data_IF_539529854860
#
_entry.id   IF_539529854860
#
_cell.length_a   1.000
_cell.length_b   1.000
_cell.length_c   1.000
_cell.angle_alpha   90.00
_cell.angle_beta   90.00
_cell.angle_gamma   90.00
#
_symmetry.space_group_name_H-M   'P 1'
#
loop_
_entity.id
_entity.type
_entity.pdbx_description
1 polymer ?
#
# COMPACT_ATOMS: atom_id res chain seq x y z
N UNK A 1 34.54 -2.43 31.87
CA UNK A 1 33.72 -3.25 31.14
C UNK A 1 34.59 -4.76 30.52
N UNK A 2 34.34 -5.61 30.26
CA UNK A 2 35.06 -7.04 30.67
C UNK A 2 35.86 -7.58 28.93
N UNK A 3 36.98 -7.72 29.46
CA UNK A 3 37.39 -7.98 27.76
C UNK A 3 36.62 -9.09 26.82
N UNK A 4 35.83 -10.07 27.23
CA UNK A 4 34.79 -10.95 26.72
C UNK A 4 33.93 -9.87 25.65
N UNK A 5 33.36 -8.87 26.25
CA UNK A 5 32.49 -7.72 25.17
C UNK A 5 33.59 -7.64 24.31
N UNK A 6 34.71 -7.03 24.55
CA UNK A 6 35.82 -6.70 23.34
C UNK A 6 36.19 -7.75 22.44
N UNK A 7 36.05 -8.96 22.56
CA UNK A 7 36.24 -10.39 22.12
C UNK A 7 35.17 -10.22 20.93
N UNK A 8 34.12 -10.58 21.64
CA UNK A 8 32.58 -10.26 20.86
C UNK A 8 32.76 -9.62 19.93
N UNK A 9 32.92 -8.16 19.95
CA UNK A 9 32.36 -7.10 19.38
C UNK A 9 33.65 -7.36 18.39
N UNK A 10 34.93 -7.60 18.04
CA UNK A 10 36.31 -7.97 17.41
C UNK A 10 35.43 -8.94 16.44
N UNK A 11 35.18 -10.46 17.00
CA UNK A 11 34.50 -11.57 16.42
C UNK A 11 33.05 -11.09 15.29
N UNK A 12 32.42 -10.44 15.97
CA UNK A 12 31.21 -9.65 15.21
C UNK A 12 32.04 -8.51 14.06
N UNK A 13 32.74 -8.20 13.77
CA UNK A 13 33.15 -7.19 13.16
C UNK A 13 33.78 -7.93 11.67
N UNK A 14 35.01 -8.88 12.21
CA UNK A 14 35.40 -9.47 11.32
C UNK A 14 34.40 -9.96 10.42
N UNK A 15 33.35 -10.94 11.36
CA UNK A 15 32.70 -12.00 10.40
C UNK A 15 31.35 -11.34 9.53
N UNK A 16 31.41 -9.60 9.64
CA UNK A 16 30.39 -8.82 9.41
C UNK A 16 31.33 -8.15 8.10
N UNK A 17 32.58 -8.62 8.02
CA UNK A 17 33.77 -7.88 6.88
C UNK A 17 33.40 -9.10 6.10
N UNK A 18 33.49 -10.15 6.96
CA UNK A 18 33.77 -11.69 5.77
C UNK A 18 31.95 -11.61 4.58
N UNK A 19 31.23 -11.40 5.11
CA UNK A 19 30.01 -11.19 4.31
C UNK A 19 30.12 -10.26 3.20
N UNK A 20 29.82 -9.93 1.91
CA UNK A 20 29.64 -9.03 0.99
C UNK A 20 28.81 -7.91 1.41
N UNK A 21 28.58 -6.72 1.64
CA UNK A 21 27.46 -5.74 1.94
C UNK A 21 26.19 -6.12 1.24
N UNK A 22 26.31 -6.36 0.17
CA UNK A 22 25.03 -7.26 -0.53
C UNK A 22 24.78 -8.58 -0.17
N UNK A 23 25.01 -9.42 0.66
CA UNK A 23 24.94 -10.26 0.95
C UNK A 23 24.17 -10.55 2.90
N UNK A 24 24.33 -9.30 2.71
CA UNK A 24 23.28 -9.33 4.13
C UNK A 24 22.17 -8.83 3.78
N UNK A 25 21.64 -7.79 2.44
CA UNK A 25 20.42 -7.84 1.86
C UNK A 25 19.76 -9.26 1.20
N UNK A 26 20.50 -9.95 0.77
CA UNK A 26 19.57 -11.35 0.33
C UNK A 26 19.44 -12.13 1.19
N UNK A 27 20.58 -12.29 2.77
CA UNK A 27 19.58 -13.23 3.82
C UNK A 27 18.52 -12.33 4.48
N UNK A 28 18.34 -10.83 4.11
CA UNK A 28 16.98 -10.39 4.78
C UNK A 28 15.45 -11.01 4.03
N UNK A 29 15.82 -10.58 2.40
CA UNK A 29 15.07 -10.59 1.72
C UNK A 29 15.06 -12.51 1.51
N UNK A 30 16.02 -13.35 1.50
CA UNK A 30 15.48 -15.26 1.89
C UNK A 30 14.52 -15.13 2.99
N UNK A 31 15.03 -14.28 4.55
CA UNK A 31 14.26 -14.66 5.51
C UNK A 31 12.81 -14.40 5.88
N UNK A 32 12.55 -12.98 4.59
CA UNK A 32 11.04 -12.41 4.34
C UNK A 32 10.41 -12.95 3.60
N UNK A 33 10.75 -13.89 2.40
CA UNK A 33 10.60 -15.20 1.89
C UNK A 33 10.05 -16.07 1.97
N UNK A 34 10.76 -16.80 3.26
CA UNK A 34 10.80 -18.09 4.23
C UNK A 34 9.69 -17.59 5.35
N UNK A 35 9.61 -16.29 5.81
CA UNK A 35 8.91 -16.38 7.11
C UNK A 35 7.45 -16.46 7.16
N UNK A 36 6.56 -16.46 5.79
CA UNK A 36 5.18 -17.42 5.82
C UNK A 36 5.32 -18.62 6.50
N UNK A 37 6.23 -19.20 6.05
CA UNK A 37 6.62 -20.93 6.07
C UNK A 37 7.27 -21.42 7.64
N UNK A 38 8.08 -20.43 8.10
CA UNK A 38 8.45 -20.11 9.51
C UNK A 38 7.82 -19.89 10.80
N UNK A 39 6.68 -19.11 10.16
CA UNK A 39 5.60 -19.19 11.27
C UNK A 39 4.66 -20.30 10.75
N UNK A 40 4.53 -20.65 10.33
CA UNK A 40 3.29 -22.10 10.37
C UNK A 40 4.21 -23.45 10.69
N UNK A 41 5.36 -23.21 10.92
CA UNK A 41 5.91 -24.15 12.01
C UNK A 41 6.24 -24.15 13.22
N UNK A 42 6.13 -22.57 13.54
CA UNK A 42 6.06 -22.43 14.92
C UNK A 42 4.83 -21.47 15.84
N UNK A 43 4.82 -22.83 16.60
CA UNK A 43 3.50 -22.54 17.62
C UNK A 43 3.50 -21.42 18.43
N UNK A 44 3.85 -20.11 18.48
CA UNK A 44 3.50 -18.81 19.10
C UNK A 44 2.97 -19.38 20.44
N UNK A 45 2.84 -19.37 21.60
CA UNK A 45 1.55 -19.56 22.62
C UNK A 45 1.62 -18.10 22.61
N UNK A 46 2.32 -17.31 22.51
CA UNK A 46 2.18 -15.64 23.16
C UNK A 46 1.85 -14.77 22.48
N UNK A 47 1.81 -14.77 20.84
CA UNK A 47 1.45 -13.76 19.69
C UNK A 47 0.28 -14.50 18.42
N UNK A 48 -0.23 -15.02 19.25
CA UNK A 48 -1.97 -15.30 18.43
C UNK A 48 -1.81 -16.35 17.30
N UNK A 49 -2.72 -16.29 16.64
CA UNK A 49 -2.91 -17.89 15.55
C UNK A 49 -2.24 -17.54 14.52
N UNK A 50 -1.32 -18.44 13.46
CA UNK A 50 -0.60 -17.97 12.93
C UNK A 50 -1.75 -17.36 11.60
N UNK A 51 -2.51 -16.86 11.58
CA UNK A 51 -2.96 -16.40 10.62
C UNK A 51 -2.97 -14.72 10.83
N UNK A 52 -2.82 -14.42 12.36
CA UNK A 52 -2.60 -12.71 13.37
C UNK A 52 -1.56 -12.81 12.67
N UNK A 53 -0.57 -13.18 13.10
CA UNK A 53 0.49 -13.02 12.54
C UNK A 53 1.11 -12.60 11.05
N UNK A 54 0.75 -13.53 10.34
CA UNK A 54 0.60 -13.25 8.98
C UNK A 54 -0.51 -11.34 8.56
N UNK A 55 -1.39 -11.63 9.09
CA UNK A 55 -2.22 -10.37 8.88
C UNK A 55 -1.39 -8.83 9.32
N UNK A 56 -0.71 -9.31 10.69
CA UNK A 56 -0.23 -8.26 11.03
C UNK A 56 0.83 -8.01 10.48
N UNK A 57 1.63 -9.06 9.98
CA UNK A 57 2.90 -8.54 9.10
C UNK A 57 2.24 -8.17 7.20
N UNK A 58 1.50 -8.29 6.92
CA UNK A 58 0.99 -7.79 5.59
C UNK A 58 0.58 -6.24 5.92
N UNK A 59 0.01 -5.02 6.92
CA UNK A 59 -0.52 -4.20 7.75
C UNK A 59 0.89 -3.54 7.84
N UNK A 60 2.18 -3.87 8.30
CA UNK A 60 3.42 -4.04 8.90
C UNK A 60 4.54 -3.30 7.27
N UNK A 61 4.12 -4.49 6.32
CA UNK A 61 4.55 -4.36 4.73
C UNK A 61 3.71 -3.41 4.41
N UNK A 62 2.65 -2.55 4.03
CA UNK A 62 1.73 -1.76 3.71
C UNK A 62 2.20 -0.39 4.62
N UNK A 63 2.33 -0.21 5.60
CA UNK A 63 3.07 0.78 6.44
C UNK A 63 4.77 1.29 6.40
N UNK A 64 5.62 0.31 5.74
CA UNK A 64 6.43 0.57 5.49
C UNK A 64 6.37 1.22 3.96
N UNK A 65 5.66 0.82 2.89
CA UNK A 65 5.37 1.25 1.67
C UNK A 65 5.12 2.66 1.84
N UNK A 66 4.46 2.97 2.99
CA UNK A 66 4.07 4.59 3.81
C UNK A 66 4.74 5.00 3.48
N UNK A 67 5.84 5.12 4.73
CA UNK A 67 6.86 5.70 5.43
C UNK A 67 8.04 5.95 3.59
N UNK A 68 7.98 4.88 3.06
CA UNK A 68 9.07 4.99 2.02
C UNK A 68 8.46 5.91 1.26
N UNK A 69 7.24 5.90 0.45
CA UNK A 69 6.49 7.30 0.22
C UNK A 69 6.93 8.32 0.61
N UNK A 70 6.85 8.89 1.89
CA UNK A 70 6.65 10.05 2.80
C UNK A 70 8.25 10.30 2.77
N UNK A 71 9.07 9.32 2.97
CA UNK A 71 10.45 9.70 2.76
C UNK A 71 11.07 10.43 1.18
N UNK A 72 10.01 10.11 0.23
CA UNK A 72 10.70 10.76 -1.08
C UNK A 72 10.24 12.10 -1.17
N UNK A 73 9.24 12.96 -0.54
CA UNK A 73 8.83 14.54 -0.66
C UNK A 73 9.29 14.79 0.92
N UNK A 74 9.54 14.57 1.92
CA UNK A 74 10.03 14.90 2.78
C UNK A 74 11.47 15.09 2.79
N UNK A 75 12.00 13.70 2.71
CA UNK A 75 13.36 13.57 2.23
C UNK A 75 14.60 13.86 1.63
N UNK A 76 13.33 13.99 -0.15
CA UNK A 76 14.32 14.81 -1.09
C UNK A 76 13.58 16.33 -1.45
N UNK A 77 12.88 16.38 -1.31
CA UNK A 77 12.19 17.86 -1.54
C UNK A 77 12.30 18.77 -0.45
N UNK A 78 12.26 17.94 0.71
CA UNK A 78 12.59 19.52 1.88
C UNK A 78 11.17 20.08 2.83
N UNK A 79 10.35 20.02 1.90
CA UNK A 79 9.13 20.15 2.00
C UNK A 79 8.08 18.97 3.15
N UNK A 80 7.02 20.07 3.60
CA UNK A 80 6.61 19.72 4.71
C UNK A 80 5.21 18.94 4.19
N UNK A 81 4.91 17.72 3.83
CA UNK A 81 3.54 17.01 3.42
C UNK A 81 2.44 16.34 4.23
N UNK A 82 1.09 17.69 4.29
CA UNK A 82 0.42 16.63 5.55
C UNK A 82 -0.78 15.96 4.96
N UNK A 83 -0.57 16.57 3.71
CA UNK A 83 -1.64 16.33 2.13
C UNK A 83 -1.52 14.23 2.17
N UNK A 84 -0.54 13.62 2.39
CA UNK A 84 0.33 12.54 2.09
C UNK A 84 -1.43 11.54 2.57
N UNK A 85 -2.42 11.43 3.22
CA UNK A 85 -2.73 10.62 4.19
C UNK A 85 -3.94 10.59 2.70
N UNK A 86 -3.96 12.07 2.63
CA UNK A 86 -5.47 11.66 1.24
C UNK A 86 -4.83 11.17 -0.32
N UNK A 87 -3.95 11.54 -0.11
CA UNK A 87 -3.90 10.07 -1.79
C UNK A 87 -3.58 9.00 -1.45
N UNK A 88 -3.63 8.49 -0.04
CA UNK A 88 -3.38 7.06 0.65
C UNK A 88 -4.92 6.67 0.15
N UNK A 89 -5.81 7.75 1.04
CA UNK A 89 -7.25 7.64 1.31
C UNK A 89 -8.25 7.36 -0.91
N UNK A 90 -7.44 8.55 -1.26
CA UNK A 90 -8.47 7.93 -2.43
C UNK A 90 -7.85 6.42 -3.52
N UNK A 91 -6.50 6.20 -3.42
CA UNK A 91 -5.94 4.91 -3.38
C UNK A 91 -6.49 3.80 -3.36
N UNK A 92 -6.86 3.75 -1.88
CA UNK A 92 -8.01 2.86 -1.31
C UNK A 92 -8.49 2.44 -1.67
N UNK A 93 -9.39 4.09 -1.68
CA UNK A 93 -11.47 4.04 -2.52
C UNK A 93 -11.29 3.51 -3.98
N UNK A 94 -10.64 3.92 -4.27
CA UNK A 94 -10.16 3.29 -5.67
C UNK A 94 -10.03 1.60 -6.21
N UNK A 95 -9.41 1.19 -4.95
CA UNK A 95 -8.87 0.20 -4.92
C UNK A 95 -10.51 -1.18 -4.46
N UNK A 96 -10.86 -0.15 -3.19
CA UNK A 96 -12.43 -0.47 -2.87
C UNK A 96 -13.20 -0.33 -4.11
N UNK A 97 -13.63 0.52 -4.66
CA UNK A 97 -14.50 0.76 -6.04
C UNK A 97 -14.65 -0.61 -6.71
N UNK A 98 -13.63 -1.32 -7.59
CA UNK A 98 -13.57 -1.94 -8.33
C UNK A 98 -12.59 -3.54 -7.89
N UNK A 99 -12.86 -3.85 -6.66
CA UNK A 99 -12.72 -4.73 -5.94
C UNK A 99 -13.66 -5.23 -4.53
N UNK A 100 -14.93 -4.45 -4.78
CA UNK A 100 -15.84 -5.09 -3.67
C UNK A 100 -17.21 -5.09 -4.41
N UNK A 101 -17.90 -5.07 -3.11
CA UNK A 101 -19.43 -4.90 -3.56
C UNK A 101 -20.37 -3.55 -3.76
N UNK A 102 -19.41 -2.97 -3.93
CA UNK A 102 -19.87 -0.92 -3.52
C UNK A 102 -21.10 -0.99 -4.35
N UNK A 103 -21.37 -1.21 -5.84
CA UNK A 103 -21.68 -0.84 -6.85
C UNK A 103 -23.26 -1.75 -6.84
N UNK A 104 -23.97 -2.22 -6.14
CA UNK A 104 -24.60 -4.12 -6.11
C UNK A 104 -25.35 -3.58 -7.18
N UNK A 105 -26.09 -2.66 -7.97
CA UNK A 105 -27.26 -2.21 -8.98
C UNK A 105 -26.30 -2.88 -10.33
N UNK A 106 -24.99 -2.30 -10.76
CA UNK A 106 -24.57 -2.45 -11.45
C UNK A 106 -24.56 -3.65 -12.93
N UNK A 107 -25.22 -3.41 -13.73
CA UNK A 107 -25.38 -4.48 -14.67
C UNK A 107 -26.55 -5.06 -14.36
N UNK A 108 -27.57 -4.62 -13.51
CA UNK A 108 -29.12 -5.07 -13.28
C UNK A 108 -28.44 -6.05 -12.46
N UNK A 109 -27.48 -5.91 -11.38
CA UNK A 109 -27.14 -6.92 -9.77
C UNK A 109 -26.21 -7.75 -10.45
N UNK A 110 -26.01 -8.28 -11.67
CA UNK A 110 -25.06 -9.38 -12.25
C UNK A 110 -23.64 -9.06 -11.96
N UNK A 111 -23.59 -7.43 -11.76
CA UNK A 111 -21.77 -7.16 -11.80
C UNK A 111 -21.35 -7.30 -12.86
N UNK A 112 -19.60 -6.95 -12.69
CA UNK A 112 -19.11 -6.40 -13.69
C UNK A 112 -17.43 -7.00 -13.64
N UNK A 113 -16.98 -8.08 -14.06
CA UNK A 113 -16.05 -9.33 -13.10
C UNK A 113 -14.74 -9.38 -14.65
N UNK A 114 -14.00 -9.08 -14.45
CA UNK A 114 -12.67 -8.66 -15.33
C UNK A 114 -11.96 -9.72 -14.34
N UNK A 115 -11.20 -10.61 -15.24
CA UNK A 115 -10.17 -11.37 -14.84
C UNK A 115 -9.93 -11.71 -13.48
N UNK A 116 -11.23 -11.96 -12.93
CA UNK A 116 -11.55 -12.46 -11.48
C UNK A 116 -12.98 -13.30 -11.44
N UNK A 117 -13.53 -14.69 -10.56
CA UNK A 117 -14.46 -15.29 -10.44
C UNK A 117 -15.51 -14.66 -10.42
N UNK A 118 -16.71 -14.76 -10.93
CA UNK A 118 -17.95 -14.35 -11.01
C UNK A 118 -18.72 -14.72 -10.38
N UNK A 119 -18.27 -15.87 -9.61
CA UNK A 119 -19.48 -16.42 -8.59
C UNK A 119 -18.80 -16.75 -7.08
N UNK A 120 -19.72 -16.63 -5.84
CA UNK A 120 -19.41 -16.72 -4.57
C UNK A 120 -18.80 -17.95 -4.33
N UNK A 121 -17.51 -18.38 -3.87
CA UNK A 121 -17.56 -19.48 -3.25
C UNK A 121 -18.35 -20.56 -2.51
N UNK A 122 -19.02 -19.86 -1.59
CA UNK A 122 -19.87 -20.21 -0.85
C UNK A 122 -21.49 -20.77 -1.75
N UNK A 123 -21.86 -19.31 -2.10
CA UNK A 123 -23.36 -19.59 -2.43
C UNK A 123 -23.64 -19.73 -3.59
N UNK A 124 -22.61 -19.92 -4.83
CA UNK A 124 -22.60 -19.32 -6.04
C UNK A 124 -23.44 -19.36 -6.91
N UNK A 125 -23.99 -18.07 -5.89
CA UNK A 125 -24.62 -16.44 -6.90
C UNK A 125 -23.58 -16.16 -7.43
N UNK A 126 -24.00 -14.87 -8.53
CA UNK A 126 -23.32 -13.51 -9.14
C UNK A 126 -22.65 -12.86 -7.92
N UNK A 127 -21.47 -12.43 -7.58
CA UNK A 127 -21.14 -11.57 -6.54
C UNK A 127 -21.84 -10.17 -7.05
N UNK A 128 -22.50 -9.38 -6.71
CA UNK A 128 -22.66 -7.83 -6.84
C UNK A 128 -21.79 -7.05 -7.19
N UNK A 129 -21.88 -5.98 -8.00
CA UNK A 129 -20.59 -5.23 -7.70
C UNK A 129 -19.87 -5.18 -8.88
N UNK A 130 -18.40 -4.56 -9.04
CA UNK A 130 -17.47 -4.34 -9.70
C UNK A 130 -16.16 -5.13 -8.61
N UNK A 131 -15.96 -5.99 -9.75
CA UNK A 131 -14.36 -7.01 -9.36
C UNK A 131 -13.55 -7.14 -10.40
N UNK A 132 -12.46 -6.34 -10.71
CA UNK A 132 -11.11 -6.40 -11.61
C UNK A 132 -9.87 -6.66 -10.60
N UNK A 133 -9.04 -7.89 -11.28
CA UNK A 133 -7.90 -8.25 -10.57
C UNK A 133 -6.92 -7.03 -10.04
N UNK A 134 -7.02 -7.48 -8.86
CA UNK A 134 -6.02 -6.51 -8.30
C UNK A 134 -4.96 -6.02 -8.65
N UNK A 135 -4.41 -6.79 -9.75
CA UNK A 135 -2.94 -6.04 -10.67
C UNK A 135 -3.37 -5.20 -11.65
N UNK A 136 -4.53 -5.32 -12.17
CA UNK A 136 -5.10 -3.74 -12.75
C UNK A 136 -5.48 -3.11 -12.07
N UNK A 137 -6.15 -3.12 -10.97
CA UNK A 137 -6.89 -1.89 -10.21
C UNK A 137 -5.95 -1.16 -9.53
N UNK A 138 -4.59 -1.67 -9.08
CA UNK A 138 -3.22 -0.95 -8.69
C UNK A 138 -2.68 0.07 -9.78
N UNK A 139 -2.98 -0.33 -11.07
CA UNK A 139 -2.40 0.47 -11.71
C UNK A 139 -3.25 1.60 -12.19
N UNK A 140 -4.91 1.50 -12.55
CA UNK A 140 -6.15 2.09 -12.22
C UNK A 140 -6.07 3.21 -10.84
N UNK A 141 -5.79 2.74 -10.01
CA UNK A 141 -5.74 3.74 -8.85
C UNK A 141 -4.59 4.65 -8.76
N UNK A 142 -3.25 4.03 -8.86
CA UNK A 142 -2.30 4.76 -9.19
C UNK A 142 -2.27 5.91 -10.39
N UNK A 143 -3.34 5.83 -11.47
CA UNK A 143 -3.46 6.33 -12.23
C UNK A 143 -4.24 7.83 -11.41
N UNK A 144 -5.49 7.50 -10.83
CA UNK A 144 -6.35 8.05 -10.18
C UNK A 144 -5.63 8.97 -9.68
N UNK A 145 -5.16 8.75 -9.02
CA UNK A 145 -4.42 9.19 -7.74
C UNK A 145 -3.35 10.05 -8.37
N UNK A 146 -2.65 9.92 -9.21
CA UNK A 146 -2.07 10.60 -9.99
C UNK A 146 -2.64 11.93 -10.59
N UNK A 147 -3.92 12.13 -10.99
CA UNK A 147 -4.87 12.73 -11.70
C UNK A 147 -5.40 13.81 -10.77
N UNK A 148 -5.74 13.35 -9.72
CA UNK A 148 -5.98 13.92 -8.21
C UNK A 148 -4.65 14.45 -7.55
N UNK A 149 -3.34 14.05 -8.00
CA UNK A 149 -2.55 14.52 -7.41
C UNK A 149 -2.17 15.61 -8.36
N UNK A 150 -1.89 15.47 -10.02
CA UNK A 150 -1.88 17.03 -10.79
C UNK A 150 -3.04 18.11 -10.50
N UNK A 151 -4.36 17.66 -10.39
CA UNK A 151 -5.24 18.68 -10.39
C UNK A 151 -5.08 19.63 -9.32
N UNK A 152 -4.71 19.16 -7.86
CA UNK A 152 -4.16 19.67 -6.73
C UNK A 152 -2.60 20.48 -6.67
N UNK A 153 -1.55 19.81 -7.26
CA UNK A 153 -0.54 20.31 -7.63
C UNK A 153 -0.64 21.60 -8.15
N UNK A 154 -1.07 21.70 -9.30
CA UNK A 154 -0.88 22.73 -10.62
C UNK A 154 -1.38 23.90 -9.55
N UNK A 155 -2.26 24.29 -9.07
CA UNK A 155 -2.49 25.69 -8.36
C UNK A 155 -1.40 25.54 -7.17
N UNK A 156 -0.84 24.76 -6.61
CA UNK A 156 0.11 24.96 -5.48
C UNK A 156 1.26 25.68 -5.31
N UNK A 157 1.48 25.43 -7.06
CA UNK A 157 2.94 25.38 -7.29
C UNK A 157 3.36 27.18 -7.41
N UNK A 158 2.15 28.14 -7.12
CA UNK A 158 2.32 29.47 -6.82
C UNK A 158 2.21 29.83 -5.55
N UNK A 159 2.43 29.04 -4.84
CA UNK A 159 2.47 29.22 -3.34
C UNK A 159 4.28 28.35 -2.76
N UNK A 160 4.35 29.22 -1.91
CA UNK A 160 5.64 29.29 -0.96
C UNK A 160 5.96 29.02 0.52
N UNK A 161 6.49 28.31 0.71
CA UNK A 161 6.80 28.22 2.69
C UNK A 161 5.41 28.08 3.02
N UNK A 162 4.97 28.76 4.07
CA UNK A 162 3.62 28.06 4.81
C UNK A 162 1.96 28.13 4.42
N UNK A 163 2.30 28.86 3.04
CA UNK A 163 0.96 28.93 2.44
C UNK A 163 0.73 27.33 1.62
N UNK A 164 2.10 26.94 1.21
CA UNK A 164 2.36 25.57 0.66
C UNK A 164 1.93 24.32 1.90
N UNK A 165 2.28 24.61 3.01
CA UNK A 165 1.78 23.50 3.71
C UNK A 165 0.77 23.46 4.35
N UNK A 166 -0.47 25.14 4.71
CA UNK A 166 -1.78 25.14 4.70
C UNK A 166 -2.58 24.53 3.79
N UNK A 167 -2.40 24.75 2.70
CA UNK A 167 -3.10 23.82 1.52
C UNK A 167 -3.00 22.05 1.60
N UNK A 168 -1.95 21.57 1.82
CA UNK A 168 -1.35 20.38 2.18
C UNK A 168 -1.89 19.58 3.61
N UNK A 169 -2.17 20.77 4.36
CA UNK A 169 -2.62 19.82 5.28
C UNK A 169 -4.34 20.20 5.09
N UNK A 170 -5.12 20.97 4.77
CA UNK A 170 -6.02 21.13 4.69
C UNK A 170 -6.56 20.35 3.69
N UNK A 171 -5.51 19.57 2.27
CA UNK A 171 -6.18 18.71 1.35
C UNK A 171 -6.31 17.78 2.46
N UNK A 172 -5.29 16.91 3.05
CA UNK A 172 -5.25 15.75 3.91
C UNK A 172 -6.57 15.77 5.04
N UNK A 173 -7.02 16.90 5.80
CA UNK A 173 -8.49 16.89 6.37
C UNK A 173 -9.33 16.68 5.44
N UNK A 174 -9.21 17.64 4.41
CA UNK A 174 -10.84 17.54 3.25
C UNK A 174 -11.37 16.21 2.82
N UNK A 175 -9.97 15.54 2.18
CA UNK A 175 -10.25 14.59 1.85
C UNK A 175 -10.92 13.37 2.69
N UNK A 176 -10.31 12.88 4.07
CA UNK A 176 -11.74 12.16 4.46
C UNK A 176 -12.24 12.28 5.00
N UNK A 177 -13.14 13.84 5.33
CA UNK A 177 -14.24 14.32 5.42
C UNK A 177 -15.33 14.14 4.28
N UNK A 178 -14.66 13.78 3.21
CA UNK A 178 -15.68 14.26 1.79
C UNK A 178 -15.61 12.72 1.94
N UNK A 179 -14.86 11.60 1.84
CA UNK A 179 -15.38 10.35 1.91
C UNK A 179 -16.32 9.77 3.12
N UNK A 180 -15.91 10.09 4.29
CA UNK A 180 -16.74 10.03 5.32
C UNK A 180 -18.46 10.54 5.18
N UNK A 181 -18.50 11.75 4.24
CA UNK A 181 -20.16 11.88 4.39
C UNK A 181 -20.39 11.85 3.07
N UNK A 182 -19.82 10.96 2.17
CA UNK A 182 -20.58 10.32 0.51
C UNK A 182 -21.19 9.19 0.81
N UNK A 183 -22.36 8.91 1.62
CA UNK A 183 -22.57 8.17 1.70
C UNK A 183 -24.20 8.35 0.85
N UNK A 184 -24.75 9.07 0.46
CA UNK A 184 -25.79 9.49 0.01
C UNK A 184 -25.79 10.17 -1.40
N UNK A 185 -24.71 9.84 -2.08
CA UNK A 185 -24.33 10.57 -3.48
C UNK A 185 -23.04 11.06 -3.17
N UNK A 186 -22.71 11.47 -4.35
CA UNK A 186 -21.03 12.03 -4.94
C UNK A 186 -21.59 13.76 -4.04
N UNK A 187 -21.06 14.16 -2.96
CA UNK A 187 -21.08 15.07 -2.48
C UNK A 187 -22.88 15.70 -2.27
N UNK A 188 -23.28 14.70 -2.12
CA UNK A 188 -25.14 14.57 -1.69
C UNK A 188 -25.73 15.29 -2.87
N UNK A 189 -25.11 14.84 -3.95
CA UNK A 189 -25.61 14.62 -5.20
C UNK A 189 -26.08 12.91 -5.85
N UNK A 190 -27.02 12.72 -6.13
CA UNK A 190 -27.12 11.23 -6.39
C UNK A 190 -27.77 10.31 -5.34
N UNK A 191 -27.84 9.06 -5.60
CA UNK A 191 -28.59 7.93 -4.47
C UNK A 191 -27.68 6.93 -4.12
N UNK A 192 -26.25 6.81 -4.86
CA UNK A 192 -25.17 6.11 -4.85
C UNK A 192 -24.40 6.13 -3.44
N UNK A 193 -24.30 5.29 -2.63
CA UNK A 193 -23.35 5.29 -2.01
C UNK A 193 -21.67 5.17 -2.35
N UNK A 194 -20.98 5.93 -2.12
CA UNK A 194 -19.73 6.15 -2.75
C UNK A 194 -18.68 5.48 -1.68
N UNK A 195 -18.74 5.50 -0.59
CA UNK A 195 -17.84 5.08 0.26
C UNK A 195 -17.59 4.33 1.73
N UNK A 196 -19.14 4.35 1.89
CA UNK A 196 -19.53 3.83 2.86
C UNK A 196 -19.51 4.26 4.21
N UNK A 197 -19.01 5.62 4.37
CA UNK A 197 -18.92 6.54 4.85
C UNK A 197 -17.73 6.12 5.74
N UNK A 198 -18.24 6.15 7.47
CA UNK A 198 -16.87 5.56 8.24
C UNK A 198 -16.92 4.43 8.18
N UNK A 199 -17.32 3.43 7.72
CA UNK A 199 -17.28 1.73 7.73
C UNK A 199 -16.13 1.53 6.59
N UNK A 200 -16.08 2.75 5.60
CA UNK A 200 -15.61 1.97 4.75
C UNK A 200 -15.89 0.80 3.53
N UNK A 201 -15.56 0.18 2.76
CA UNK A 201 -15.55 0.07 1.60
C UNK A 201 -15.13 -1.43 1.62
N UNK A 202 -16.29 -2.42 2.43
CA UNK A 202 -15.69 -3.89 3.03
C UNK A 202 -16.92 -4.73 2.69
N UNK A 203 -16.83 -5.88 1.90
CA UNK A 203 -15.60 -7.09 1.91
C UNK A 203 -14.78 -6.74 0.46
N UNK A 204 -13.26 -6.84 0.68
CA UNK A 204 -12.47 -6.27 -0.29
C UNK A 204 -12.18 -7.75 -1.66
N UNK A 205 -11.78 -7.66 -2.46
CA UNK A 205 -11.50 -9.24 -3.15
C UNK A 205 -9.83 -9.75 -2.67
N UNK A 206 -9.69 -10.60 -2.72
CA UNK A 206 -8.39 -11.04 -2.27
C UNK A 206 -7.45 -10.79 -3.69
N UNK A 207 -6.41 -10.94 -3.58
CA UNK A 207 -5.50 -10.33 -4.41
C UNK A 207 -4.91 -12.22 -4.92
N UNK A 208 -5.28 -12.18 -6.00
CA UNK A 208 -5.27 -13.48 -7.16
C UNK A 208 -4.62 -13.13 -7.99
N UNK A 209 -3.22 -14.28 -8.03
CA UNK A 209 -2.47 -14.50 -9.14
C UNK A 209 -3.29 -14.22 -11.02
N UNK A 210 -3.55 -13.54 -11.46
CA UNK A 210 -4.05 -13.46 -12.93
C UNK A 210 -3.74 -15.04 -13.73
N UNK A 211 -2.97 -15.62 -13.77
CA UNK A 211 -2.74 -16.81 -14.01
C UNK A 211 -2.77 -18.14 -13.26
N UNK A 212 -3.21 -18.22 -12.15
CA UNK A 212 -4.20 -19.38 -10.94
C UNK A 212 -5.15 -19.85 -11.12
N UNK A 213 -5.85 -20.82 -11.68
CA UNK A 213 -7.41 -20.92 -11.55
C UNK A 213 -7.44 -21.50 -10.46
N UNK A 214 -6.53 -22.38 -9.71
CA UNK A 214 -6.74 -23.04 -8.33
C UNK A 214 -7.05 -22.04 -7.12
N UNK A 215 -7.60 -20.64 -7.37
CA UNK A 215 -7.02 -19.01 -6.43
C UNK A 215 -8.31 -19.90 -5.16
N UNK A 216 -9.43 -20.72 -4.77
CA UNK A 216 -10.30 -20.73 -4.02
C UNK A 216 -10.13 -22.43 -3.41
N UNK A 217 -8.48 -22.93 -3.50
CA UNK A 217 -9.29 -24.37 -2.94
C UNK A 217 -8.79 -24.03 -1.32
N UNK A 218 -7.95 -22.78 -1.04
CA UNK A 218 -8.48 -22.33 0.93
C UNK A 218 -8.77 -20.90 0.74
N UNK A 219 -9.91 -20.51 0.81
CA UNK A 219 -10.90 -19.12 1.01
C UNK A 219 -10.42 -18.30 2.26
N UNK A 220 -8.96 -18.63 3.06
CA UNK A 220 -8.83 -17.86 4.12
C UNK A 220 -7.16 -18.35 3.84
N UNK A 221 -6.77 -18.54 2.67
CA UNK A 221 -4.81 -17.87 2.87
C UNK A 221 -4.91 -16.78 2.43
N UNK A 222 -3.60 -16.04 3.72
CA UNK A 222 -2.95 -15.04 3.89
C UNK A 222 -1.84 -14.72 2.57
N UNK A 223 -1.32 -16.03 2.07
CA UNK A 223 0.29 -16.16 1.94
C UNK A 223 0.61 -15.26 0.46
N UNK A 224 -0.37 -15.15 -0.50
CA UNK A 224 -0.15 -14.50 -1.39
C UNK A 224 -0.39 -13.12 -1.18
N UNK A 225 -1.35 -12.34 -0.44
CA UNK A 225 -1.47 -11.08 -0.38
C UNK A 225 -0.15 -10.89 0.84
N UNK A 226 0.45 -11.71 1.47
CA UNK A 226 1.96 -11.70 1.51
C UNK A 226 2.71 -11.20 0.96
N UNK A 227 3.00 -11.77 -0.46
CA UNK A 227 3.83 -12.04 -1.03
C UNK A 227 3.60 -11.12 -2.20
N UNK A 228 2.89 -10.12 -2.10
CA UNK A 228 2.02 -8.87 -3.17
C UNK A 228 2.68 -7.98 -2.33
N UNK A 229 2.52 -8.02 -1.23
CA UNK A 229 2.87 -6.41 -0.40
C UNK A 229 4.44 -6.81 0.11
N UNK A 230 5.05 -7.74 -0.10
CA UNK A 230 6.69 -7.98 0.05
C UNK A 230 7.09 -7.27 -1.17
N UNK A 231 6.70 -7.71 -2.74
CA UNK A 231 7.25 -7.88 -3.89
C UNK A 231 6.61 -5.93 -4.62
N UNK A 232 5.66 -5.48 -3.42
CA UNK A 232 5.58 -3.99 -3.74
C UNK A 232 6.40 -3.59 -3.14
N UNK A 233 6.69 -3.68 -1.68
CA UNK A 233 7.85 -2.78 -0.79
C UNK A 233 9.54 -2.81 -1.63
N UNK A 234 9.62 -4.20 -2.22
CA UNK A 234 10.86 -4.32 -2.89
C UNK A 234 10.66 -3.33 -3.99
N UNK A 235 9.72 -3.31 -5.02
CA UNK A 235 9.51 -2.51 -5.92
C UNK A 235 9.43 -1.37 -5.92
N UNK A 236 9.04 -0.65 -4.97
CA UNK A 236 9.03 0.88 -3.87
C UNK A 236 10.16 1.18 -3.90
N UNK A 237 10.92 0.09 -3.15
CA UNK A 237 12.69 0.37 -2.93
C UNK A 237 13.38 0.39 -3.85
N UNK A 238 13.50 -0.33 -4.87
CA UNK A 238 13.93 -0.18 -6.38
C UNK A 238 13.43 0.69 -7.15
N UNK A 239 11.90 1.54 -6.57
CA UNK A 239 11.97 3.11 -7.55
C UNK A 239 12.67 4.35 -6.77
N UNK A 240 12.45 4.16 -5.28
CA UNK A 240 13.19 5.27 -4.33
C UNK A 240 14.41 5.20 -4.76
N UNK A 241 15.29 4.18 -4.99
CA UNK A 241 16.67 4.29 -5.26
C UNK A 241 17.21 4.75 -6.70
N UNK A 242 16.42 4.54 -8.10
CA UNK A 242 16.31 4.67 -8.94
C UNK A 242 15.96 5.88 -9.07
N UNK A 243 15.10 6.57 -8.28
CA UNK A 243 14.83 8.13 -8.58
C UNK A 243 15.46 9.19 -7.78
N UNK A 244 16.08 8.70 -6.75
CA UNK A 244 17.12 9.40 -6.18
C UNK A 244 18.55 9.46 -6.95
N UNK A 245 18.54 8.43 -7.67
CA UNK A 245 20.03 8.53 -8.83
C UNK A 245 19.45 9.35 -9.71
N UNK A 246 18.45 9.27 -10.22
CA UNK A 246 17.77 10.12 -11.12
C UNK A 246 18.22 11.35 -11.29
N UNK A 247 18.18 12.26 -12.31
CA UNK A 247 18.45 13.84 -12.73
C UNK A 247 17.01 14.40 -12.16
N UNK A 248 16.04 13.84 -12.03
CA UNK A 248 15.16 14.23 -10.83
C UNK A 248 15.41 14.61 -10.02
N UNK A 249 15.73 13.38 -9.41
CA UNK A 249 15.93 13.00 -8.07
C UNK A 249 17.29 14.27 -7.28
N UNK A 250 18.46 14.31 -8.00
CA UNK A 250 19.40 15.11 -8.00
C UNK A 250 19.09 16.55 -8.54
N UNK A 251 18.30 16.88 -9.31
CA UNK A 251 17.70 18.53 -8.68
C UNK A 251 16.62 18.63 -7.65
N UNK A 252 15.43 17.54 -7.08
CA UNK A 252 15.21 18.41 -6.03
C UNK A 252 16.10 18.28 -4.96
N UNK A 253 17.15 17.40 -4.96
CA UNK A 253 18.57 17.50 -3.48
C UNK A 253 18.87 18.88 -3.57
N UNK A 254 19.14 19.44 -4.47
CA UNK A 254 19.96 20.87 -4.73
C UNK A 254 19.05 21.85 -4.60
N UNK A 255 17.72 22.15 -4.85
CA UNK A 255 16.83 22.56 -4.60
C UNK A 255 16.93 22.69 -2.85
N UNK A 256 16.64 21.64 -2.65
CA UNK A 256 16.40 21.35 -1.08
C UNK A 256 17.43 22.23 -0.06
N UNK A 257 18.93 21.82 -1.06
CA UNK A 257 20.27 22.43 -0.42
C UNK A 257 20.52 23.58 -0.42
N UNK A 258 20.00 24.57 -1.51
CA UNK A 258 19.74 25.97 -1.80
C UNK A 258 18.92 26.86 -1.10
N UNK A 259 17.73 26.14 -0.11
CA UNK A 259 16.47 26.51 0.71
C UNK A 259 16.99 26.88 2.22
#
# INVERSE_FOLDING_TARGET
MSAGLATVRSNWTSFRRSVPPWGWGVFWIGLAVLYPYITDSVDLPIIGGHDDLLDASIQTLGYIIMALGLNIVVGFAGLLDLGYVAFYAIGAFVIGWFGSQQFPDINGGKGIHILVQSQSAISHQPIPGIHINFFFVIFIAAFFTAVWGMILGAPTLRLRGDYLAIVTLAFGEIVPRVFENSTSGFFGIGSVDFSNGRQGITPIDKINFPWTTDTFKYPLELKPAYYVALGMVLFTVFINRRLRDSRLGRAWIAVREDE
#
